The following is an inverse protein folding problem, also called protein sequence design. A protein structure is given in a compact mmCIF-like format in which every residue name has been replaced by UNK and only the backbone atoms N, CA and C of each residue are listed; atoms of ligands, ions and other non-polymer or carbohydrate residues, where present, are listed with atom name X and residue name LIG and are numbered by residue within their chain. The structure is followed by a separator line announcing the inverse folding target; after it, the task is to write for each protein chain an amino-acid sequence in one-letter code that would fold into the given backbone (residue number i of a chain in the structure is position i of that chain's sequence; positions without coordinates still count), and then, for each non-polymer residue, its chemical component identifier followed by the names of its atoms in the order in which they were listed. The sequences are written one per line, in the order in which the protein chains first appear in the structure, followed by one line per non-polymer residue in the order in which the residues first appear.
data_IF_172820082027
#
_entry.id   IF_172820082027
#
_cell.length_a   1.000
_cell.length_b   1.000
_cell.length_c   1.000
_cell.angle_alpha   90.00
_cell.angle_beta   90.00
_cell.angle_gamma   90.00
#
_symmetry.space_group_name_H-M   'P 1'
#
loop_
_entity.id
_entity.type
_entity.pdbx_description
1 polymer ?
#
# COMPACT_ATOMS: atom_id res chain seq x y z
N UNK A 1 -23.74 23.11 6.34
CA UNK A 1 -22.32 23.49 6.90
C UNK A 1 -22.74 23.07 8.92
N UNK A 2 -22.29 22.50 9.21
CA UNK A 2 -22.69 22.22 10.79
C UNK A 2 -21.51 22.52 11.42
N UNK A 3 -21.78 23.80 11.97
CA UNK A 3 -20.62 24.40 13.01
C UNK A 3 -20.00 23.09 14.44
N UNK A 4 -19.08 22.60 13.94
CA UNK A 4 -18.40 21.31 14.76
C UNK A 4 -16.35 21.36 14.85
N UNK A 5 -16.52 20.91 15.98
CA UNK A 5 -14.57 21.14 15.76
C UNK A 5 -14.44 19.71 14.79
N UNK A 6 -14.85 18.89 14.65
CA UNK A 6 -14.76 17.74 13.50
C UNK A 6 -14.92 18.49 12.21
N UNK A 7 -15.56 19.87 11.93
CA UNK A 7 -15.57 20.60 10.63
C UNK A 7 -14.44 21.68 10.40
N UNK A 8 -14.45 22.33 11.61
CA UNK A 8 -12.93 23.22 11.95
C UNK A 8 -11.43 22.53 11.64
N UNK A 9 -11.45 21.22 12.30
CA UNK A 9 -10.29 20.37 12.50
C UNK A 9 -10.24 19.94 10.32
N UNK A 10 -10.79 19.32 9.80
CA UNK A 10 -11.55 19.09 8.41
C UNK A 10 -11.06 20.20 7.50
N UNK A 11 -11.10 21.45 7.77
CA UNK A 11 -11.21 22.71 7.14
C UNK A 11 -9.39 22.66 7.33
N UNK A 12 -9.05 22.71 8.00
CA UNK A 12 -7.52 23.21 8.51
C UNK A 12 -6.77 22.19 7.38
N UNK A 13 -6.93 20.88 7.40
CA UNK A 13 -6.77 19.63 6.96
C UNK A 13 -6.66 19.84 5.93
N UNK A 14 -7.42 20.64 4.86
CA UNK A 14 -8.11 20.65 3.74
C UNK A 14 -7.51 21.74 3.19
N UNK A 15 -7.34 22.75 3.52
CA UNK A 15 -6.37 24.57 3.59
C UNK A 15 -5.04 23.72 3.32
N UNK A 16 -4.45 22.76 3.90
CA UNK A 16 -3.03 22.04 4.58
C UNK A 16 -2.74 21.34 3.19
N UNK A 17 -3.70 20.51 2.62
CA UNK A 17 -3.30 19.28 1.40
C UNK A 17 -3.74 19.91 0.44
N UNK A 18 -4.59 21.36 0.17
CA UNK A 18 -4.27 22.60 -1.18
C UNK A 18 -2.54 22.68 -1.54
N UNK A 19 -2.58 23.09 -0.28
CA UNK A 19 -1.51 24.30 -0.08
C UNK A 19 0.14 23.28 -0.32
N UNK A 20 -0.10 21.95 -0.13
CA UNK A 20 0.72 20.89 -0.48
C UNK A 20 0.63 20.12 -1.82
N UNK A 21 -0.33 21.05 -2.50
CA UNK A 21 -0.58 19.96 -4.09
C UNK A 21 -1.50 18.65 -3.87
N UNK A 22 -1.29 18.28 -2.87
CA UNK A 22 -2.25 17.41 -2.81
C UNK A 22 -3.43 16.77 -3.17
N UNK A 23 -4.44 18.10 -3.35
CA UNK A 23 -5.40 18.00 -3.84
C UNK A 23 -5.86 19.21 -4.55
N UNK A 24 -6.21 19.34 -5.69
CA UNK A 24 -6.58 20.61 -6.17
C UNK A 24 -7.50 21.88 -5.98
N UNK A 25 -8.14 21.66 -5.11
CA UNK A 25 -8.82 22.59 -4.08
C UNK A 25 -9.73 22.06 -3.32
N UNK A 26 -10.36 23.09 -2.24
CA UNK A 26 -11.57 22.81 -1.62
C UNK A 26 -12.58 22.39 -2.21
N UNK A 27 -13.11 20.98 -1.89
CA UNK A 27 -14.14 20.12 -2.00
C UNK A 27 -13.91 19.48 -3.23
N UNK A 28 -12.95 19.56 -4.01
CA UNK A 28 -12.22 18.43 -5.33
C UNK A 28 -11.66 16.99 -5.07
N UNK A 29 -11.63 16.89 -3.69
CA UNK A 29 -10.87 15.81 -3.15
C UNK A 29 -9.86 14.86 -3.91
N UNK A 30 -9.41 13.93 -3.67
CA UNK A 30 -7.93 13.31 -3.92
C UNK A 30 -7.67 13.16 -5.41
N UNK A 31 -6.75 13.62 -6.11
CA UNK A 31 -6.62 13.65 -7.49
C UNK A 31 -6.04 12.26 -7.72
N UNK A 32 -5.67 12.05 -6.75
CA UNK A 32 -5.83 10.09 -7.20
C UNK A 32 -5.78 9.11 -5.47
N UNK A 33 -5.92 7.97 -6.04
CA UNK A 33 -5.38 6.99 -4.27
C UNK A 33 -4.43 7.28 -4.84
N UNK A 34 -3.83 6.92 -2.88
CA UNK A 34 -2.46 6.28 -3.43
C UNK A 34 -2.35 5.12 -3.55
N UNK A 35 -1.74 4.62 -5.01
CA UNK A 35 -1.70 3.07 -5.38
C UNK A 35 0.12 3.29 -4.15
N UNK A 36 -0.46 2.42 -3.16
CA UNK A 36 0.84 1.44 -2.88
C UNK A 36 1.68 0.56 -3.80
N UNK A 37 2.85 1.70 -4.21
CA UNK A 37 3.98 1.17 -5.24
C UNK A 37 3.90 -0.42 -5.14
N UNK A 38 3.18 -0.96 -6.48
CA UNK A 38 3.14 -2.13 -5.93
C UNK A 38 4.37 -3.38 -5.76
N UNK A 39 4.60 -3.92 -4.33
CA UNK A 39 5.40 -4.66 -4.63
C UNK A 39 5.72 -6.01 -5.14
N UNK A 40 6.29 -6.16 -6.14
CA UNK A 40 6.57 -7.20 -6.77
C UNK A 40 6.14 -8.75 -5.86
N UNK A 41 4.67 -8.70 -6.47
CA UNK A 41 4.10 -9.86 -5.66
C UNK A 41 5.23 -10.81 -5.55
N UNK A 42 5.49 -10.87 -3.97
CA UNK A 42 6.17 -12.08 -3.58
C UNK A 42 5.32 -13.16 -4.17
N UNK A 43 6.01 -14.49 -4.61
CA UNK A 43 5.87 -15.56 -5.40
C UNK A 43 5.25 -16.09 -4.69
N UNK A 44 4.01 -16.33 -4.49
CA UNK A 44 3.03 -17.46 -3.39
C UNK A 44 3.81 -19.00 -3.64
N UNK A 45 3.99 -19.42 -1.85
CA UNK A 45 4.35 -20.96 -2.10
C UNK A 45 3.16 -21.56 -2.43
N UNK A 46 3.69 -22.50 -3.78
CA UNK A 46 2.67 -23.56 -4.27
C UNK A 46 2.14 -24.38 -3.30
N UNK A 47 2.99 -24.96 -2.47
CA UNK A 47 2.71 -26.13 -1.15
C UNK A 47 1.94 -25.19 -0.61
N UNK A 48 2.20 -24.20 0.35
CA UNK A 48 1.38 -23.75 1.68
C UNK A 48 0.76 -21.92 1.33
N UNK A 49 1.21 -21.53 0.47
CA UNK A 49 0.44 -20.24 0.01
C UNK A 49 1.11 -19.16 0.48
N UNK A 50 2.26 -19.33 1.32
CA UNK A 50 3.19 -18.73 2.07
C UNK A 50 3.74 -17.31 0.96
N UNK A 51 3.94 -16.38 1.24
CA UNK A 51 4.75 -15.30 0.58
C UNK A 51 6.15 -15.15 1.05
N UNK A 52 6.79 -16.36 1.37
CA UNK A 52 8.11 -16.86 1.95
C UNK A 52 9.08 -17.10 1.67
N UNK A 53 8.72 -17.34 -0.31
CA UNK A 53 9.62 -17.77 -1.34
C UNK A 53 10.94 -17.20 -1.49
N UNK A 54 12.12 -17.61 -1.21
CA UNK A 54 13.48 -17.31 -1.67
C UNK A 54 14.12 -18.19 -2.18
N UNK A 55 15.05 -17.29 -3.07
CA UNK A 55 16.28 -18.39 -3.95
C UNK A 55 17.01 -18.33 -3.28
N UNK A 56 17.44 -19.58 -2.92
CA UNK A 56 18.87 -19.70 -2.43
C UNK A 56 19.54 -21.76 -3.16
N UNK A 57 20.99 -21.08 -3.38
CA UNK A 57 21.60 -22.14 -3.85
C UNK A 57 21.21 -22.91 -5.03
N UNK A 58 20.26 -21.67 -5.87
CA UNK A 58 19.79 -22.07 -7.16
C UNK A 58 18.14 -22.74 -6.84
N UNK A 59 17.57 -22.40 -5.67
CA UNK A 59 17.02 -23.85 -5.49
C UNK A 59 15.65 -21.98 -5.08
N UNK A 60 14.33 -22.61 -5.80
CA UNK A 60 13.33 -21.68 -5.23
C UNK A 60 12.83 -22.32 -3.97
N UNK A 61 13.04 -22.32 -2.36
CA UNK A 61 13.02 -22.70 -1.27
C UNK A 61 11.34 -21.43 -0.20
N UNK A 62 11.06 -22.46 0.30
CA UNK A 62 9.85 -21.23 0.91
C UNK A 62 10.36 -21.92 2.54
N UNK A 63 10.58 -20.68 3.23
CA UNK A 63 10.79 -20.76 4.41
C UNK A 63 9.96 -21.22 5.55
N UNK A 64 8.29 -20.91 4.84
CA UNK A 64 7.00 -21.16 5.72
C UNK A 64 6.92 -22.78 5.84
N UNK A 65 7.33 -23.70 4.55
CA UNK A 65 6.76 -24.72 4.87
C UNK A 65 8.43 -25.80 4.28
N UNK A 66 8.93 -25.29 3.79
CA UNK A 66 10.51 -26.49 3.12
C UNK A 66 10.21 -26.40 2.26
N UNK A 67 9.08 -26.34 1.08
CA UNK A 67 8.93 -26.61 -0.22
C UNK A 67 10.13 -26.20 -0.67
N UNK A 68 11.07 -26.98 -1.44
CA UNK A 68 12.10 -26.38 -2.45
C UNK A 68 11.86 -26.83 -4.00
N UNK A 69 12.14 -25.98 -4.85
CA UNK A 69 11.71 -25.99 -6.58
C UNK A 69 13.55 -26.05 -7.19
N UNK A 70 14.32 -26.85 -7.39
CA UNK A 70 15.20 -26.55 -8.00
C UNK A 70 14.97 -26.85 -9.84
N UNK A 71 15.84 -26.20 -10.75
CA UNK A 71 16.13 -26.67 -12.03
C UNK A 71 17.20 -27.92 -12.52
#
# INVERSE_FOLDING_TARGET
YIPSILAAIGGVIEEHLVSIGFIEGVGLGLKADPKAGGASRAQACPSCGAYELVMIEGCMTCRACGHSKCG
#
